data_IF_615898280599
#
_entry.id   IF_615898280599
#
_cell.length_a   1.000
_cell.length_b   1.000
_cell.length_c   1.000
_cell.angle_alpha   90.00
_cell.angle_beta   90.00
_cell.angle_gamma   90.00
#
_symmetry.space_group_name_H-M   'P 1'
#
loop_
_entity.id
_entity.type
_entity.pdbx_description
1 polymer ?
#
# COMPACT_ATOMS: atom_id res chain seq x y z
N UNK A 1 31.39 8.14 -7.27
CA UNK A 1 31.01 7.84 -6.22
C UNK A 1 29.33 7.15 -6.21
N UNK A 2 29.71 5.64 -5.35
CA UNK A 2 28.40 5.46 -5.41
C UNK A 2 27.55 5.76 -3.92
N UNK A 3 26.58 6.17 -4.26
CA UNK A 3 25.43 6.84 -2.86
C UNK A 3 24.57 6.20 -2.98
N UNK A 4 24.19 5.51 -1.85
CA UNK A 4 23.22 4.33 -1.16
C UNK A 4 21.91 5.34 -1.72
N UNK A 5 20.58 5.57 -1.97
CA UNK A 5 19.57 5.97 -2.27
C UNK A 5 18.70 6.57 -0.91
N UNK A 6 18.88 6.01 0.14
CA UNK A 6 18.32 6.64 1.19
C UNK A 6 19.53 8.07 1.66
N UNK A 7 20.81 7.77 1.57
CA UNK A 7 21.44 9.05 1.65
C UNK A 7 20.86 9.94 0.37
N UNK A 8 21.05 9.76 -1.04
CA UNK A 8 20.54 10.77 -1.65
C UNK A 8 19.23 10.84 -1.44
N UNK A 9 18.48 10.58 -0.79
CA UNK A 9 17.17 10.99 -1.03
C UNK A 9 16.94 12.03 0.45
N UNK A 10 17.77 11.84 1.42
CA UNK A 10 17.73 12.29 2.36
C UNK A 10 18.42 14.29 2.09
N UNK A 11 19.58 13.94 1.26
CA UNK A 11 19.66 15.45 0.44
C UNK A 11 19.10 15.91 0.15
N UNK A 12 18.34 15.07 -1.18
CA UNK A 12 17.37 15.63 -1.91
C UNK A 12 16.39 15.71 -1.25
N UNK A 13 15.96 15.69 -0.26
CA UNK A 13 14.28 16.11 0.59
C UNK A 13 13.66 15.02 0.24
N UNK A 14 13.23 14.08 -0.51
CA UNK A 14 12.66 13.46 -1.51
C UNK A 14 12.31 12.08 -1.11
N UNK A 15 12.33 12.04 0.75
CA UNK A 15 11.46 10.47 0.38
C UNK A 15 10.50 10.11 0.30
N UNK A 16 10.40 8.90 -0.56
CA UNK A 16 9.22 8.16 -0.97
C UNK A 16 9.05 6.97 -0.70
N UNK A 17 7.30 6.60 -0.21
CA UNK A 17 7.42 5.35 0.43
C UNK A 17 7.46 4.08 -0.61
N UNK A 18 7.35 4.44 -2.17
CA UNK A 18 7.44 3.83 -3.15
C UNK A 18 9.04 4.43 -4.12
N UNK A 19 9.88 3.61 -4.42
CA UNK A 19 11.09 4.23 -5.68
C UNK A 19 10.55 4.20 -6.50
N UNK A 20 10.75 5.58 -7.57
CA UNK A 20 10.41 5.62 -8.27
C UNK A 20 11.61 5.56 -9.09
N UNK A 21 12.81 4.95 -9.14
CA UNK A 21 13.93 4.39 -9.81
C UNK A 21 14.29 3.49 -9.21
N UNK A 22 14.64 2.17 -10.21
CA UNK A 22 15.41 1.04 -10.04
C UNK A 22 16.70 1.66 -9.27
N UNK A 23 16.93 0.46 -7.68
CA UNK A 23 18.00 0.15 -6.91
C UNK A 23 18.90 -0.60 -7.69
N UNK A 24 20.46 -0.22 -7.86
CA UNK A 24 21.29 -1.56 -7.76
C UNK A 24 21.35 -1.83 -6.28
N UNK A 25 21.91 -3.62 -6.88
CA UNK A 25 22.40 -4.34 -6.01
C UNK A 25 23.86 -4.74 -6.23
N UNK A 26 24.17 -3.63 -6.90
CA UNK A 26 25.91 -3.83 -7.38
C UNK A 26 25.68 -4.78 -8.69
N UNK A 27 25.45 -5.18 -9.38
CA UNK A 27 25.03 -6.02 -10.30
C UNK A 27 24.75 -5.44 -11.68
N UNK A 28 23.72 -3.92 -11.71
CA UNK A 28 23.53 -3.56 -12.70
C UNK A 28 23.69 -1.92 -12.59
N UNK A 29 23.80 -0.97 -13.60
CA UNK A 29 23.79 0.30 -13.30
C UNK A 29 22.27 0.47 -13.86
N UNK A 30 21.41 1.06 -12.59
CA UNK A 30 20.43 1.69 -12.74
C UNK A 30 19.85 2.69 -13.81
N UNK A 31 18.94 2.03 -14.46
CA UNK A 31 18.36 2.92 -15.36
C UNK A 31 18.34 4.75 -15.14
N UNK A 32 18.19 5.40 -15.72
CA UNK A 32 17.85 6.68 -15.34
C UNK A 32 16.65 7.13 -15.33
N UNK A 33 15.95 7.38 -14.44
CA UNK A 33 14.68 7.73 -14.13
C UNK A 33 13.60 8.41 -15.21
N UNK A 34 12.72 7.91 -15.52
CA UNK A 34 11.70 8.63 -16.92
C UNK A 34 10.80 9.40 -16.23
N UNK A 35 10.71 10.30 -17.40
CA UNK A 35 9.79 11.37 -17.18
C UNK A 35 8.45 11.03 -16.08
N UNK A 36 7.76 10.43 -16.29
CA UNK A 36 6.45 9.96 -16.13
C UNK A 36 6.73 9.57 -14.41
N UNK A 37 8.42 9.05 -14.40
CA UNK A 37 8.80 8.29 -12.48
C UNK A 37 9.17 9.66 -11.69
N UNK A 38 10.05 10.92 -12.81
CA UNK A 38 9.82 12.09 -12.07
C UNK A 38 8.67 12.65 -11.53
N UNK A 39 7.57 12.55 -12.40
CA UNK A 39 6.27 13.31 -12.31
C UNK A 39 5.46 12.78 -11.06
N UNK A 40 5.74 11.39 -10.87
CA UNK A 40 5.17 11.02 -9.99
C UNK A 40 5.90 10.99 -8.19
N UNK A 41 6.88 11.44 -8.60
CA UNK A 41 7.68 11.76 -7.34
C UNK A 41 7.35 13.58 -7.15
N UNK A 42 7.35 14.22 -8.04
CA UNK A 42 6.99 15.78 -7.59
C UNK A 42 5.26 15.61 -6.88
N UNK A 43 4.63 14.71 -7.55
CA UNK A 43 3.46 14.43 -7.44
C UNK A 43 3.28 14.31 -6.00
N UNK A 44 3.80 12.96 -5.41
CA UNK A 44 3.75 12.22 -4.30
C UNK A 44 4.52 13.65 -3.08
N UNK A 45 5.52 14.47 -3.38
CA UNK A 45 6.07 15.38 -2.35
C UNK A 45 4.90 16.34 -2.11
N UNK A 46 4.21 16.91 -3.34
CA UNK A 46 3.10 17.84 -3.24
C UNK A 46 1.70 17.27 -2.88
N UNK A 47 1.10 16.68 -2.79
CA UNK A 47 0.52 15.74 -1.87
C UNK A 47 0.74 15.64 -0.95
N UNK A 48 1.42 14.78 -0.08
CA UNK A 48 2.03 14.75 1.14
C UNK A 48 2.51 15.99 1.64
N UNK A 49 2.50 16.90 1.47
CA UNK A 49 2.51 18.38 1.60
C UNK A 49 1.54 18.99 2.03
N UNK A 50 0.40 18.60 0.71
CA UNK A 50 -1.13 19.43 1.29
C UNK A 50 -2.15 18.56 2.11
N UNK A 51 -1.85 16.87 2.26
CA UNK A 51 -2.72 16.48 3.18
C UNK A 51 -1.96 16.13 4.92
N UNK A 52 -0.72 16.12 4.45
CA UNK A 52 0.45 16.59 6.12
C UNK A 52 -0.35 17.72 7.06
N UNK A 53 -0.63 18.96 6.29
CA UNK A 53 -1.23 19.97 6.62
C UNK A 53 -2.68 19.72 7.46
N UNK A 54 -3.04 18.99 6.40
CA UNK A 54 -4.31 18.85 6.65
C UNK A 54 -5.12 17.79 8.11
N UNK A 55 -3.61 16.84 8.16
CA UNK A 55 -3.66 15.64 9.51
C UNK A 55 -2.74 16.37 10.83
N UNK A 56 -2.50 17.78 10.17
CA UNK A 56 -1.29 18.16 11.70
C UNK A 56 0.35 17.85 11.58
N UNK A 57 0.76 16.30 10.15
CA UNK A 57 1.81 15.98 10.48
C UNK A 57 2.76 16.59 9.10
N UNK A 58 4.08 16.44 9.45
CA UNK A 58 5.21 17.07 8.26
C UNK A 58 5.00 16.28 7.18
N UNK A 59 5.16 16.78 6.27
CA UNK A 59 5.51 15.89 4.61
C UNK A 59 5.93 14.04 5.14
N UNK A 60 7.42 14.55 6.17
CA UNK A 60 8.00 13.47 6.11
C UNK A 60 7.47 12.57 6.67
N UNK A 61 6.97 12.64 8.20
CA UNK A 61 5.76 11.71 8.95
C UNK A 61 4.71 11.56 8.33
N UNK A 62 4.15 12.22 7.50
CA UNK A 62 3.37 11.81 6.72
C UNK A 62 3.43 11.00 6.16
N UNK A 63 4.19 10.87 5.01
CA UNK A 63 4.82 9.63 3.92
C UNK A 63 5.10 8.59 4.54
N UNK A 64 5.51 8.31 6.23
CA UNK A 64 5.79 7.30 7.08
C UNK A 64 4.41 6.27 7.38
N UNK A 65 3.31 7.24 6.86
CA UNK A 65 1.80 6.32 7.55
C UNK A 65 1.43 5.58 6.35
N UNK A 66 0.16 5.09 6.51
CA UNK A 66 -0.65 4.17 5.59
C UNK A 66 -1.32 5.02 4.54
N UNK A 67 -1.71 6.31 5.02
CA UNK A 67 -2.51 7.66 4.29
C UNK A 67 -1.01 7.83 3.30
N UNK A 68 0.04 8.35 3.73
CA UNK A 68 1.34 8.18 2.86
C UNK A 68 1.43 7.12 1.62
N UNK A 69 1.20 6.20 2.02
CA UNK A 69 1.57 4.73 0.71
C UNK A 69 0.48 4.80 0.06
N UNK A 70 -1.39 5.52 0.44
CA UNK A 70 -2.42 5.52 -0.50
C UNK A 70 -2.31 6.63 -1.39
N UNK A 71 -1.38 7.76 -0.62
CA UNK A 71 -1.05 9.11 -1.85
C UNK A 71 0.12 8.51 -2.85
N UNK A 72 0.93 7.97 -2.63
CA UNK A 72 1.93 7.20 -3.67
C UNK A 72 1.11 6.38 -4.66
N UNK A 73 0.10 5.84 -4.21
CA UNK A 73 -0.68 4.74 -5.41
C UNK A 73 -1.51 5.80 -6.06
N UNK A 74 -2.25 7.01 -5.18
CA UNK A 74 -3.04 7.71 -6.13
C UNK A 74 -2.04 8.88 -7.07
N UNK A 75 -0.84 8.96 -7.19
CA UNK A 75 -0.30 9.78 -7.66
C UNK A 75 0.40 8.89 -8.87
N UNK A 76 0.71 7.20 -8.38
CA UNK A 76 0.79 6.66 -9.79
C UNK A 76 -0.30 6.35 -10.48
N UNK A 77 -1.40 6.41 -9.78
CA UNK A 77 -2.53 6.23 -11.15
C UNK A 77 -3.42 7.69 -11.45
N UNK A 78 -2.75 8.76 -11.24
CA UNK A 78 -2.81 9.66 -12.21
C UNK A 78 -1.64 9.71 -13.03
N UNK A 79 -0.53 9.53 -12.92
CA UNK A 79 0.37 9.96 -14.06
C UNK A 79 0.46 8.24 -15.04
N UNK A 80 -0.10 7.24 -14.81
CA UNK A 80 0.17 5.79 -15.41
C UNK A 80 -1.23 5.18 -15.29
N UNK A 81 -2.33 5.74 -14.99
CA UNK A 81 -3.63 5.61 -15.38
C UNK A 81 -4.05 4.19 -14.26
N UNK A 82 -5.69 4.07 -13.99
CA UNK A 82 -6.11 3.89 -13.27
C UNK A 82 -5.83 2.01 -12.49
N UNK A 83 -4.70 1.76 -12.11
CA UNK A 83 -3.47 0.44 -12.00
C UNK A 83 -4.39 0.11 -10.00
N UNK A 84 -3.99 1.15 -9.31
CA UNK A 84 -4.59 0.73 -7.72
C UNK A 84 -5.89 1.30 -7.92
N UNK A 85 -6.89 0.21 -6.95
CA UNK A 85 -7.84 0.93 -6.72
C UNK A 85 -7.67 1.87 -5.10
N UNK A 86 -7.27 2.76 -4.73
CA UNK A 86 -7.28 3.41 -4.49
C UNK A 86 -8.02 4.83 -4.19
N UNK A 87 -8.85 5.33 -3.17
CA UNK A 87 -9.74 6.37 -2.68
C UNK A 87 -9.08 7.69 -2.62
N UNK A 88 -9.54 8.64 -3.05
CA UNK A 88 -8.96 10.07 -2.31
C UNK A 88 -9.35 10.11 -0.61
N UNK A 89 -10.24 9.87 -0.72
CA UNK A 89 -11.09 9.70 1.01
C UNK A 89 -10.04 8.45 1.91
N UNK A 90 -9.39 7.95 1.31
CA UNK A 90 -8.52 6.68 1.97
C UNK A 90 -7.11 7.81 2.56
N UNK A 91 -7.00 8.83 1.49
CA UNK A 91 -5.65 9.63 1.70
C UNK A 91 -5.88 10.34 3.38
N UNK A 92 -7.05 10.54 3.53
CA UNK A 92 -7.52 11.65 4.58
C UNK A 92 -7.48 10.98 5.49
N UNK A 93 -8.63 9.97 5.70
CA UNK A 93 -9.30 9.25 6.52
C UNK A 93 -8.29 7.74 7.31
N UNK A 94 -7.87 7.78 8.09
CA UNK A 94 -7.92 5.91 8.02
C UNK A 94 -8.53 5.20 8.51
N UNK A 95 -10.12 5.84 9.26
CA UNK A 95 -11.34 4.76 9.19
C UNK A 95 -11.51 4.73 7.47
N UNK A 96 -11.49 5.32 6.63
CA UNK A 96 -11.98 5.14 5.21
C UNK A 96 -11.65 3.72 4.13
N UNK A 97 -10.88 3.19 5.09
CA UNK A 97 -10.75 1.61 4.82
C UNK A 97 -12.09 0.91 4.41
N UNK A 98 -13.00 1.27 3.55
CA UNK A 98 -14.13 0.65 3.63
C UNK A 98 -13.17 -0.71 2.93
N UNK A 99 -13.95 -1.28 3.58
CA UNK A 99 -13.02 -3.14 3.65
C UNK A 99 -13.99 -3.93 1.86
N UNK A 100 -12.92 -3.51 0.75
CA UNK A 100 -13.53 -4.08 -0.03
C UNK A 100 -14.27 -5.05 -0.27
N UNK A 101 -13.56 -5.77 0.72
CA UNK A 101 -13.48 -7.49 0.89
C UNK A 101 -15.16 -7.63 1.10
N UNK A 102 -16.11 -9.01 0.47
CA UNK A 102 -16.99 -9.19 0.99
C UNK A 102 -16.82 -10.48 2.16
N UNK A 103 -16.75 -9.57 3.46
CA UNK A 103 -16.75 -10.51 4.52
C UNK A 103 -17.56 -11.81 4.97
N UNK A 104 -18.85 -11.15 4.42
CA UNK A 104 -19.92 -12.00 4.46
C UNK A 104 -20.01 -13.60 4.23
N UNK A 105 -18.68 -13.79 3.19
CA UNK A 105 -18.55 -15.07 1.97
C UNK A 105 -17.47 -16.00 2.82
N UNK A 106 -16.53 -15.22 3.96
CA UNK A 106 -15.57 -15.77 4.28
C UNK A 106 -15.74 -17.27 5.33
N UNK A 107 -17.40 -17.06 5.91
CA UNK A 107 -17.66 -17.98 6.98
C UNK A 107 -18.40 -19.46 5.62
N UNK A 108 -18.49 -19.03 4.76
CA UNK A 108 -18.52 -19.81 3.61
C UNK A 108 -17.37 -21.09 2.91
N UNK A 109 -16.28 -20.38 2.95
CA UNK A 109 -15.21 -21.50 2.69
C UNK A 109 -14.41 -22.63 3.36
N UNK A 110 -14.51 -21.63 4.26
CA UNK A 110 -14.40 -22.61 5.99
C UNK A 110 -15.43 -22.98 6.93
N UNK A 111 -16.42 -23.86 6.92
CA UNK A 111 -17.00 -24.36 7.33
C UNK A 111 -17.02 -25.85 7.64
N UNK A 112 -16.37 -26.01 8.71
CA UNK A 112 -15.89 -27.72 9.06
C UNK A 112 -16.91 -28.59 9.15
N UNK A 113 -18.08 -27.97 8.23
CA UNK A 113 -19.37 -28.94 8.21
C UNK A 113 -19.38 -30.71 7.78
N UNK A 114 -18.78 -30.92 7.37
CA UNK A 114 -17.86 -32.41 6.39
C UNK A 114 -17.57 -33.21 8.04
N UNK A 115 -16.69 -32.56 8.37
CA UNK A 115 -16.37 -34.07 10.21
C UNK A 115 -16.91 -33.40 10.95
N UNK A 116 -17.42 -32.18 11.28
CA UNK A 116 -18.68 -32.17 12.67
C UNK A 116 -19.73 -33.44 11.93
N UNK A 117 -20.29 -33.03 10.91
CA UNK A 117 -21.41 -33.94 10.69
C UNK A 117 -21.30 -35.50 11.08
N UNK A 118 -20.19 -36.26 10.58
CA UNK A 118 -19.13 -37.22 10.76
C UNK A 118 -19.03 -37.41 11.86
N UNK A 119 -18.62 -36.88 12.82
CA UNK A 119 -18.43 -37.13 14.08
C UNK A 119 -19.78 -36.93 15.00
N UNK A 120 -20.70 -36.44 14.63
CA UNK A 120 -22.18 -36.42 15.19
C UNK A 120 -22.51 -37.94 14.94
N UNK A 121 -22.59 -38.15 13.55
CA UNK A 121 -23.27 -40.09 13.26
C UNK A 121 -22.70 -40.92 13.37
N UNK A 122 -21.29 -40.11 13.83
CA UNK A 122 -20.70 -41.43 14.23
C UNK A 122 -20.95 -41.78 15.79
N UNK A 123 -20.91 -40.79 16.69
CA UNK A 123 -21.29 -40.57 18.30
C UNK A 123 -22.63 -41.15 18.62
N UNK A 124 -23.73 -40.85 17.39
CA UNK A 124 -24.83 -41.30 17.71
C UNK A 124 -25.09 -43.02 17.30
N UNK A 125 -24.10 -43.79 16.66
CA UNK A 125 -23.99 -45.53 16.32
C UNK A 125 -23.71 -46.19 17.33
N UNK A 126 -22.35 -45.53 18.33
CA UNK A 126 -22.21 -45.88 19.67
C UNK A 126 -22.95 -45.60 20.71
N UNK A 127 -24.01 -45.61 20.90
CA UNK A 127 -25.19 -45.51 21.85
C UNK A 127 -26.52 -46.41 21.58
N UNK A 128 -26.23 -47.17 20.47
CA UNK A 128 -27.39 -48.48 20.05
C UNK A 128 -26.41 -49.56 20.19
#
# INVERSE_FOLDING_TARGET
MWIKKFHRDQIEDKPSPIPTQVVSNEEFLPTPQTKQQKEVEALIQTLASQYGKKTGLNRRDFLKTSSGMAVAFLAMNQVFGKYFSVHAEETLDPSAYAELWPKKNLSLMYKPTMWQQVKQSLCSLEEK
#
